data_IF_429282024328
#
_entry.id   IF_429282024328
#
_cell.length_a   1.000
_cell.length_b   1.000
_cell.length_c   1.000
_cell.angle_alpha   90.00
_cell.angle_beta   90.00
_cell.angle_gamma   90.00
#
_symmetry.space_group_name_H-M   'P 1'
#
loop_
_entity.id
_entity.type
_entity.pdbx_description
1 polymer ?
#
# COMPACT_ATOMS: atom_id res chain seq x y z
N UNK A 1 14.21 5.08 11.63
CA UNK A 1 13.71 3.94 12.02
C UNK A 1 12.34 3.78 11.22
N UNK A 2 11.78 5.11 10.96
CA UNK A 2 10.40 4.50 9.83
C UNK A 2 10.59 4.59 8.26
N UNK A 3 11.96 4.88 8.23
CA UNK A 3 11.95 5.36 6.99
C UNK A 3 12.69 4.18 6.01
N UNK A 4 12.10 2.73 5.80
CA UNK A 4 12.24 1.69 5.47
C UNK A 4 10.93 0.80 5.18
N UNK A 5 9.60 1.61 5.46
CA UNK A 5 8.71 1.54 5.76
C UNK A 5 8.39 0.96 3.71
N UNK A 6 8.14 1.65 2.45
CA UNK A 6 8.36 1.22 1.66
C UNK A 6 9.00 0.32 0.69
N UNK A 7 10.56 -0.05 1.23
CA UNK A 7 11.46 -1.32 1.35
C UNK A 7 10.65 -2.25 1.59
N UNK A 8 9.53 -2.51 2.53
CA UNK A 8 9.20 -3.23 2.64
C UNK A 8 7.82 -3.94 2.46
N UNK A 9 7.19 -2.61 1.99
CA UNK A 9 6.05 -2.59 0.84
C UNK A 9 6.41 -3.41 -0.66
N UNK A 10 7.64 -2.60 -0.88
CA UNK A 10 7.97 -3.22 -2.07
C UNK A 10 8.30 -4.53 -2.09
N UNK A 11 9.11 -5.18 -1.00
CA UNK A 11 9.60 -6.40 -1.07
C UNK A 11 8.10 -7.89 -1.05
N UNK A 12 7.30 -7.07 -0.18
CA UNK A 12 6.02 -7.91 0.10
C UNK A 12 4.85 -8.19 -0.89
N UNK A 13 4.99 -6.55 -1.67
CA UNK A 13 4.32 -7.35 -3.38
C UNK A 13 4.93 -7.88 -4.33
N UNK A 14 6.37 -7.83 -4.57
CA UNK A 14 7.05 -8.36 -5.34
C UNK A 14 7.03 -10.13 -5.06
N UNK A 15 6.85 -10.18 -3.47
CA UNK A 15 6.65 -11.83 -2.99
C UNK A 15 5.39 -12.36 -3.10
N UNK A 16 4.43 -11.35 -3.10
CA UNK A 16 2.91 -11.63 -3.69
C UNK A 16 2.60 -11.66 -5.05
N UNK A 17 3.21 -11.00 -5.91
CA UNK A 17 3.32 -11.44 -7.33
C UNK A 17 3.77 -12.56 -8.04
N UNK A 18 4.75 -12.69 -7.19
CA UNK A 18 5.80 -14.30 -7.80
C UNK A 18 4.59 -15.52 -7.50
N UNK A 19 3.54 -15.26 -6.99
CA UNK A 19 2.14 -15.78 -6.16
C UNK A 19 1.28 -16.32 -7.03
N UNK A 20 1.27 -15.90 -8.43
CA UNK A 20 0.81 -15.92 -9.28
C UNK A 20 -0.83 -15.83 -9.40
N UNK A 21 -1.49 -14.97 -8.29
CA UNK A 21 -2.58 -14.50 -8.05
C UNK A 21 -2.50 -13.17 -8.95
N UNK A 22 -4.03 -13.21 -9.48
CA UNK A 22 -4.08 -11.73 -10.19
C UNK A 22 -3.81 -10.74 -9.87
N UNK A 23 -3.08 -9.96 -10.72
CA UNK A 23 -1.72 -9.05 -10.41
C UNK A 23 -2.46 -7.65 -9.14
N UNK A 24 -3.66 -7.21 -9.96
CA UNK A 24 -4.85 -6.16 -9.26
C UNK A 24 -5.15 -6.13 -8.28
N UNK A 25 -5.14 -7.57 -7.56
CA UNK A 25 -5.84 -7.84 -6.14
C UNK A 25 -4.95 -7.68 -5.31
N UNK A 26 -3.50 -8.11 -5.48
CA UNK A 26 -2.16 -8.20 -4.52
C UNK A 26 -1.78 -6.90 -4.43
N UNK A 27 -1.86 -6.04 -5.71
CA UNK A 27 -1.31 -4.74 -5.68
C UNK A 27 -2.34 -3.44 -4.63
N UNK A 28 -3.51 -3.86 -5.04
CA UNK A 28 -4.86 -3.32 -4.30
C UNK A 28 -4.87 -3.82 -2.53
N UNK A 29 -4.60 -5.27 -2.34
CA UNK A 29 -4.53 -5.74 -0.96
C UNK A 29 -3.45 -5.01 -0.45
N UNK A 30 -2.30 -5.29 -0.76
CA UNK A 30 -0.67 -5.28 0.25
C UNK A 30 -0.89 -2.98 0.37
N UNK A 31 -1.16 -2.52 -1.02
CA UNK A 31 -1.36 -0.95 -0.60
C UNK A 31 -2.45 -0.72 0.76
N UNK A 32 -3.27 -1.50 0.49
CA UNK A 32 -4.52 -1.38 1.55
C UNK A 32 -3.61 -1.58 3.13
N UNK A 33 -3.33 -2.36 3.07
CA UNK A 33 -2.46 -2.81 4.32
C UNK A 33 -1.92 -1.94 4.78
N UNK A 34 -0.45 -1.61 3.80
CA UNK A 34 0.44 -0.89 4.68
C UNK A 34 -0.11 0.41 4.47
N UNK A 35 -1.29 1.00 3.96
CA UNK A 35 -2.05 2.48 3.90
C UNK A 35 -2.38 2.33 5.27
N UNK A 36 -3.01 1.54 6.12
CA UNK A 36 -3.37 0.64 7.08
C UNK A 36 -2.62 1.09 8.57
N UNK A 37 -1.28 0.15 8.10
CA UNK A 37 -0.34 0.22 9.36
C UNK A 37 0.64 1.78 9.06
N UNK A 38 0.93 2.07 7.85
CA UNK A 38 1.19 3.54 8.21
C UNK A 38 0.52 4.47 8.44
N UNK A 39 -0.81 4.97 8.58
CA UNK A 39 -1.90 5.31 9.10
C UNK A 39 -1.01 5.22 11.18
N UNK A 40 -1.41 3.74 11.68
CA UNK A 40 -1.29 3.62 12.90
C UNK A 40 0.03 3.72 13.39
N UNK A 41 1.28 3.63 12.52
CA UNK A 41 2.52 4.07 13.04
C UNK A 41 2.77 5.60 12.66
N UNK A 42 1.95 6.32 12.30
CA UNK A 42 1.83 7.64 12.04
C UNK A 42 2.72 8.09 10.88
N UNK A 43 3.38 7.18 10.20
CA UNK A 43 4.37 7.56 8.90
C UNK A 43 3.16 7.37 7.47
N UNK A 44 2.17 8.05 7.74
CA UNK A 44 0.79 7.68 6.82
C UNK A 44 0.02 8.75 6.94
N UNK A 45 -0.13 9.94 6.32
CA UNK A 45 -1.47 10.44 6.31
C UNK A 45 -2.64 10.21 5.53
N UNK A 46 -3.80 9.45 6.58
CA UNK A 46 -5.22 9.17 5.94
C UNK A 46 -5.78 10.20 5.35
N UNK A 47 -4.90 11.41 5.02
CA UNK A 47 -5.56 12.67 3.89
C UNK A 47 -5.33 12.26 2.19
N UNK A 48 -4.32 11.39 2.16
CA UNK A 48 -3.94 10.95 1.11
C UNK A 48 -4.81 10.12 0.18
N UNK A 49 -5.38 8.64 1.47
CA UNK A 49 -6.01 8.06 1.43
C UNK A 49 -7.73 9.04 0.39
N UNK A 50 -7.97 9.69 1.10
CA UNK A 50 -9.49 10.59 0.78
C UNK A 50 -9.07 11.60 -0.78
N UNK A 51 -7.99 11.81 -0.77
CA UNK A 51 -7.48 12.14 -2.19
C UNK A 51 -7.09 11.80 -3.36
N UNK A 52 -6.77 10.29 -3.06
CA UNK A 52 -7.06 9.16 -3.98
C UNK A 52 -8.19 9.23 -4.35
N UNK A 53 -9.22 8.21 -3.94
CA UNK A 53 -10.80 8.71 -4.32
C UNK A 53 -10.95 9.50 -5.53
N UNK A 54 -10.54 10.49 -5.25
CA UNK A 54 -10.67 11.88 -6.01
C UNK A 54 -9.93 12.00 -7.90
N UNK A 55 -8.66 11.09 -7.36
CA UNK A 55 -7.44 10.42 -8.76
C UNK A 55 -8.50 9.29 -9.60
N UNK A 56 -8.58 8.28 -8.71
CA UNK A 56 -9.50 7.03 -9.36
C UNK A 56 -10.72 7.57 -9.46
N UNK A 57 -11.85 8.03 -9.29
CA UNK A 57 -13.04 8.44 -9.99
C UNK A 57 -12.88 9.56 -10.53
N UNK A 58 -12.29 10.71 -10.79
CA UNK A 58 -12.34 11.77 -11.33
C UNK A 58 -12.16 11.52 -13.15
#
# INVERSE_FOLDING_TARGET
>A
MTDNLDIAMFLVLAAALLRGYPVTFTLAGVATIFAGLGAMLGAFDTALLGALSQRLFG
#
